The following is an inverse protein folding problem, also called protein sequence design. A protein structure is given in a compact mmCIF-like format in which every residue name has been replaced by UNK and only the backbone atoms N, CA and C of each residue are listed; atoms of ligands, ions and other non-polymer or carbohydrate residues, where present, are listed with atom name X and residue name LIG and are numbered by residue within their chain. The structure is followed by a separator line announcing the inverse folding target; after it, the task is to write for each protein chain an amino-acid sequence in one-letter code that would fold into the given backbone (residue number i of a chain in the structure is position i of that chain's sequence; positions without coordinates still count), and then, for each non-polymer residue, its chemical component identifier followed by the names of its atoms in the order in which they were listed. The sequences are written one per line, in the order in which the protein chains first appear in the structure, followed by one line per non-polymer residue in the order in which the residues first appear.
data_IF_970661402380
#
_entry.id   IF_970661402380
#
_cell.length_a   1.000
_cell.length_b   1.000
_cell.length_c   1.000
_cell.angle_alpha   90.00
_cell.angle_beta   90.00
_cell.angle_gamma   90.00
#
_symmetry.space_group_name_H-M   'P 1'
#
loop_
_entity.id
_entity.type
_entity.pdbx_description
1 polymer ?
#
# COMPACT_ATOMS: atom_id res chain seq x y z
N UNK A 1 -9.17 -13.14 6.89
CA UNK A 1 -10.28 -13.85 6.92
C UNK A 1 -11.02 -13.57 5.90
N UNK A 2 -11.26 -12.28 5.39
CA UNK A 2 -12.36 -11.80 3.81
C UNK A 2 -11.75 -11.85 2.84
N UNK A 3 -9.97 -12.24 2.68
CA UNK A 3 -9.14 -12.11 1.55
C UNK A 3 -10.28 -12.82 0.42
N UNK A 4 -10.36 -12.18 -0.92
CA UNK A 4 -10.62 -12.98 -1.98
C UNK A 4 -9.94 -13.17 -3.08
N UNK A 5 -8.69 -12.07 -2.79
CA UNK A 5 -7.28 -13.47 -3.70
C UNK A 5 -6.10 -13.19 -2.43
N UNK A 6 -6.03 -14.65 -2.56
CA UNK A 6 -5.16 -15.11 -1.49
C UNK A 6 -3.63 -14.45 -1.31
N UNK A 7 -3.39 -14.73 -3.11
CA UNK A 7 -2.02 -14.44 -3.48
C UNK A 7 -1.47 -12.91 -3.57
N UNK A 8 -1.91 -12.41 -3.40
CA UNK A 8 -2.38 -10.52 -3.06
C UNK A 8 -2.26 -10.46 -1.64
N UNK A 9 -3.46 -11.08 -1.31
CA UNK A 9 -3.71 -10.60 0.18
C UNK A 9 -4.66 -9.80 0.41
N UNK A 10 -5.57 -9.93 -0.29
CA UNK A 10 -6.51 -8.38 -0.87
C UNK A 10 -7.82 -8.88 -1.31
N UNK A 11 -8.10 -8.30 -0.54
CA UNK A 11 -10.64 -8.41 -0.61
C UNK A 11 -10.60 -7.42 -1.71
N UNK A 12 -11.79 -7.74 -2.68
CA UNK A 12 -12.12 -6.93 -3.60
C UNK A 12 -13.43 -7.07 -3.73
N UNK A 13 -14.05 -6.36 -3.61
CA UNK A 13 -15.77 -6.09 -3.66
C UNK A 13 -16.50 -4.89 -5.08
N UNK A 14 -17.46 -5.82 -5.84
CA UNK A 14 -18.22 -5.39 -6.58
C UNK A 14 -19.47 -4.62 -6.11
N UNK A 15 -19.84 -3.74 -6.44
CA UNK A 15 -21.13 -3.16 -6.39
C UNK A 15 -21.36 -2.93 -5.12
N UNK A 16 -20.57 -2.72 -3.64
CA UNK A 16 -21.03 -3.76 -2.48
C UNK A 16 -22.02 -2.50 -1.91
N UNK A 17 -22.55 -3.15 -0.99
CA UNK A 17 -23.44 -1.99 0.05
C UNK A 17 -21.88 -1.69 1.21
N UNK A 18 -22.69 -0.53 1.95
CA UNK A 18 -21.80 -0.45 2.94
C UNK A 18 -22.13 -0.06 4.35
N UNK A 19 -21.83 -0.89 4.68
CA UNK A 19 -22.57 -0.31 6.42
C UNK A 19 -21.59 0.26 7.28
N UNK A 20 -21.76 1.34 8.13
CA UNK A 20 -20.69 2.29 8.41
C UNK A 20 -21.33 2.32 9.99
N UNK A 21 -20.59 1.50 11.24
CA UNK A 21 -20.91 1.52 12.25
C UNK A 21 -19.93 2.25 13.30
N UNK A 22 -20.09 3.17 14.02
CA UNK A 22 -18.96 3.61 14.97
C UNK A 22 -19.05 3.01 15.96
N UNK A 23 -19.51 2.09 16.77
CA UNK A 23 -19.30 1.08 17.53
C UNK A 23 -18.61 0.02 17.52
N UNK A 24 -18.09 -1.15 18.15
CA UNK A 24 -17.76 -2.31 17.84
C UNK A 24 -18.90 -3.39 17.69
N UNK A 25 -18.83 -4.20 16.78
CA UNK A 25 -19.91 -5.32 16.48
C UNK A 25 -19.54 -6.83 17.10
N UNK A 26 -20.47 -7.03 18.11
CA UNK A 26 -19.67 -8.23 18.85
C UNK A 26 -20.66 -9.50 18.73
N UNK A 27 -22.02 -8.60 18.52
CA UNK A 27 -23.40 -9.51 18.66
C UNK A 27 -24.05 -9.86 17.32
N UNK A 28 -23.98 -11.05 16.90
CA UNK A 28 -24.61 -11.33 15.53
C UNK A 28 -26.41 -10.99 14.90
N UNK A 29 -26.42 -10.85 16.71
CA UNK A 29 -28.42 -10.60 16.53
C UNK A 29 -28.51 -9.59 15.56
N UNK A 30 -27.72 -8.69 16.42
CA UNK A 30 -27.91 -7.06 16.00
C UNK A 30 -27.76 -6.75 14.51
N UNK A 31 -26.97 -7.53 14.06
CA UNK A 31 -26.52 -7.31 12.42
C UNK A 31 -27.64 -8.49 11.23
N UNK A 32 -27.86 -9.46 11.94
CA UNK A 32 -29.09 -10.49 11.40
C UNK A 32 -30.35 -9.60 10.60
N UNK A 33 -31.06 -8.48 10.76
CA UNK A 33 -31.60 -8.09 10.27
C UNK A 33 -31.19 -7.38 8.29
N UNK A 34 -30.06 -6.72 8.51
CA UNK A 34 -29.31 -6.05 7.62
C UNK A 34 -28.85 -7.48 6.50
N UNK A 35 -28.03 -8.47 7.21
CA UNK A 35 -27.34 -9.61 6.30
C UNK A 35 -28.73 -10.33 5.59
N UNK A 36 -29.54 -10.78 6.41
CA UNK A 36 -30.68 -11.37 5.49
C UNK A 36 -31.14 -10.26 3.70
N UNK A 37 -31.04 -9.06 4.20
CA UNK A 37 -31.90 -8.48 3.56
C UNK A 37 -30.63 -8.36 2.20
N UNK A 38 -29.05 -8.30 2.67
CA UNK A 38 -27.93 -8.02 1.53
C UNK A 38 -27.99 -9.58 1.19
N UNK A 39 -28.73 -10.76 1.54
CA UNK A 39 -28.10 -11.76 1.11
C UNK A 39 -29.56 -12.16 0.24
N UNK A 40 -30.47 -11.61 0.57
CA UNK A 40 -31.79 -11.48 -0.43
C UNK A 40 -31.11 -10.95 -2.04
N UNK A 41 -30.57 -10.10 -1.73
CA UNK A 41 -29.98 -9.26 -3.38
C UNK A 41 -29.13 -9.71 -3.43
N UNK A 42 -28.24 -10.75 -2.94
CA UNK A 42 -26.91 -11.17 -4.14
C UNK A 42 -25.87 -10.41 -3.80
N UNK A 43 -25.69 -8.91 -3.07
CA UNK A 43 -24.86 -7.83 -3.42
C UNK A 43 -23.75 -8.23 -2.24
N UNK A 44 -22.24 -8.29 -2.34
CA UNK A 44 -21.49 -8.13 -1.39
C UNK A 44 -21.72 -6.59 -0.29
N UNK A 45 -21.10 -7.24 0.99
CA UNK A 45 -21.40 -6.16 2.09
C UNK A 45 -20.29 -6.01 2.65
N UNK A 46 -19.58 -5.30 2.69
CA UNK A 46 -18.61 -4.41 3.95
C UNK A 46 -19.30 -3.79 5.04
N UNK A 47 -18.49 -4.15 5.83
CA UNK A 47 -18.90 -3.46 7.65
C UNK A 47 -17.70 -3.01 7.93
N UNK A 48 -17.89 -1.45 8.17
CA UNK A 48 -16.59 -0.49 8.39
C UNK A 48 -17.60 -0.40 10.23
N UNK A 49 -16.56 -0.98 11.12
CA UNK A 49 -17.03 -0.74 12.59
C UNK A 49 -15.30 -0.55 13.07
N UNK A 50 -15.62 -0.03 14.64
CA UNK A 50 -14.51 0.05 15.29
C UNK A 50 -13.64 -1.51 15.97
N UNK A 51 -14.25 -2.36 15.93
CA UNK A 51 -13.92 -3.25 15.48
C UNK A 51 -15.02 -4.72 15.49
N UNK A 52 -14.78 -5.67 14.94
CA UNK A 52 -15.49 -7.17 14.63
C UNK A 52 -14.91 -7.84 15.32
N UNK A 53 -15.68 -8.89 16.25
CA UNK A 53 -14.93 -9.59 17.19
C UNK A 53 -16.12 -10.75 17.10
N UNK A 54 -15.76 -11.50 18.53
CA UNK A 54 -16.76 -12.66 18.99
C UNK A 54 -17.60 -13.64 18.12
N UNK A 55 -19.01 -13.14 18.28
CA UNK A 55 -19.91 -14.35 17.68
C UNK A 55 -20.10 -13.30 16.04
N UNK A 56 -20.25 -12.65 16.41
CA UNK A 56 -20.33 -11.59 14.93
C UNK A 56 -19.28 -11.95 13.59
N UNK A 57 -18.12 -12.14 13.71
CA UNK A 57 -16.84 -12.14 13.74
C UNK A 57 -16.83 -13.57 12.99
N UNK A 58 -16.82 -14.15 13.83
CA UNK A 58 -17.26 -16.49 13.80
C UNK A 58 -18.10 -16.12 12.72
N UNK A 59 -19.33 -16.00 13.05
CA UNK A 59 -20.40 -15.91 11.73
C UNK A 59 -20.23 -15.41 10.27
N UNK A 60 -19.86 -14.39 10.78
CA UNK A 60 -19.37 -13.49 9.46
C UNK A 60 -18.30 -14.40 8.30
N UNK A 61 -17.29 -14.68 9.21
CA UNK A 61 -16.05 -16.03 8.91
C UNK A 61 -16.55 -17.12 7.87
N UNK A 62 -17.56 -17.70 8.72
CA UNK A 62 -18.51 -19.16 8.01
C UNK A 62 -19.21 -19.01 6.88
N UNK A 63 -20.06 -17.94 6.71
CA UNK A 63 -20.78 -18.17 5.79
C UNK A 63 -20.42 -17.12 4.26
N UNK A 64 -18.94 -16.49 5.15
CA UNK A 64 -18.27 -16.23 3.58
C UNK A 64 -17.52 -17.23 2.87
N UNK A 65 -17.13 -18.09 4.14
CA UNK A 65 -16.06 -19.44 3.50
C UNK A 65 -17.41 -20.62 3.15
N UNK A 66 -18.69 -20.15 3.41
CA UNK A 66 -19.77 -21.46 2.99
C UNK A 66 -20.18 -20.92 1.55
N UNK A 67 -19.85 -19.18 0.91
CA UNK A 67 -19.99 -18.84 -0.06
C UNK A 67 -21.71 -18.25 -0.27
N UNK A 68 -22.30 -18.67 1.29
CA UNK A 68 -23.42 -17.96 1.42
C UNK A 68 -23.64 -15.99 1.43
N UNK A 69 -22.62 -15.85 1.81
CA UNK A 69 -22.64 -14.83 1.90
C UNK A 69 -21.02 -13.73 1.07
N UNK A 70 -21.18 -12.83 0.68
CA UNK A 70 -20.21 -12.20 0.18
C UNK A 70 -19.98 -10.66 1.31
N UNK A 71 -19.10 -11.15 2.06
CA UNK A 71 -19.09 -10.56 3.34
C UNK A 71 -17.15 -9.81 2.95
N UNK A 72 -17.09 -8.47 4.07
CA UNK A 72 -15.67 -8.12 4.23
C UNK A 72 -16.21 -7.32 5.64
N UNK A 73 -15.30 -7.55 6.75
CA UNK A 73 -15.12 -6.86 7.46
C UNK A 73 -13.71 -5.83 7.90
N UNK A 74 -13.75 -4.21 7.72
CA UNK A 74 -12.44 -3.90 8.25
C UNK A 74 -12.72 -3.21 9.42
N UNK A 75 -11.51 -2.45 10.30
CA UNK A 75 -11.48 -1.46 11.48
C UNK A 75 -11.62 -0.42 11.01
N UNK A 76 -12.68 0.76 11.52
CA UNK A 76 -12.54 1.95 11.14
C UNK A 76 -11.55 3.34 11.27
N UNK A 77 -11.48 4.06 10.37
CA UNK A 77 -9.82 4.21 10.74
C UNK A 77 -9.81 5.35 11.77
N UNK A 78 -8.67 5.57 12.66
CA UNK A 78 -8.54 6.90 13.51
C UNK A 78 -9.38 6.23 14.79
N UNK A 79 -9.61 7.36 15.64
CA UNK A 79 -9.89 6.91 17.53
C UNK A 79 -10.54 8.21 17.60
N UNK A 80 -11.54 7.87 18.90
CA UNK A 80 -12.02 8.86 19.21
C UNK A 80 -13.25 9.77 17.98
N UNK A 81 -13.27 10.99 18.40
CA UNK A 81 -13.51 11.77 17.50
C UNK A 81 -12.87 12.42 15.79
N UNK A 82 -11.77 11.87 15.72
CA UNK A 82 -11.47 11.94 14.87
C UNK A 82 -12.30 10.59 13.95
N UNK A 83 -12.49 9.49 14.62
CA UNK A 83 -13.01 8.33 14.14
C UNK A 83 -14.27 8.72 13.51
N UNK A 84 -15.01 9.32 14.57
CA UNK A 84 -16.63 9.76 13.77
C UNK A 84 -16.28 10.76 12.56
N UNK A 85 -15.23 11.68 12.96
CA UNK A 85 -15.54 12.55 11.45
C UNK A 85 -15.08 11.76 10.42
N UNK A 86 -14.37 10.70 10.28
CA UNK A 86 -13.72 10.07 9.06
C UNK A 86 -14.87 9.30 8.42
N UNK A 87 -15.57 8.48 9.69
CA UNK A 87 -16.93 7.52 9.13
C UNK A 87 -17.89 8.81 8.46
N UNK A 88 -18.38 9.84 9.06
CA UNK A 88 -19.11 10.35 8.19
C UNK A 88 -18.65 11.31 6.75
N UNK A 89 -17.13 11.53 6.88
CA UNK A 89 -16.52 11.15 5.19
C UNK A 89 -16.83 10.45 4.84
N UNK A 90 -16.56 8.99 4.52
CA UNK A 90 -17.16 7.80 4.25
C UNK A 90 -18.46 7.65 4.21
N UNK A 91 -19.41 8.12 4.75
CA UNK A 91 -20.81 8.15 4.43
C UNK A 91 -20.87 9.21 3.60
N UNK A 92 -20.76 10.69 3.29
CA UNK A 92 -20.87 11.33 2.29
C UNK A 92 -20.70 10.70 1.39
N UNK A 93 -18.99 10.44 1.37
CA UNK A 93 -18.27 9.48 -0.22
C UNK A 93 -19.51 8.85 -0.59
N UNK A 94 -20.10 8.04 0.08
CA UNK A 94 -20.76 6.44 -0.42
C UNK A 94 -22.54 6.57 -0.43
N UNK A 95 -22.91 8.00 0.04
CA UNK A 95 -24.21 8.12 0.05
C UNK A 95 -24.69 7.19 1.13
N UNK A 96 -24.30 6.90 2.00
CA UNK A 96 -24.73 6.15 3.96
C UNK A 96 -24.77 7.29 4.73
N UNK A 97 -25.34 6.58 5.78
CA UNK A 97 -24.97 7.13 7.05
C UNK A 97 -24.16 6.17 8.44
N UNK A 98 -24.01 6.80 9.30
CA UNK A 98 -22.76 6.25 10.24
C UNK A 98 -24.42 6.04 11.21
N UNK A 99 -24.33 4.44 11.49
CA UNK A 99 -24.90 4.25 12.34
C UNK A 99 -24.26 4.45 13.89
N UNK A 100 -24.82 5.35 14.31
CA UNK A 100 -24.25 5.57 15.68
C UNK A 100 -25.49 6.02 16.82
N UNK A 101 -25.38 5.15 17.77
CA UNK A 101 -26.24 5.62 19.00
C UNK A 101 -26.74 6.94 19.76
N UNK A 102 -25.22 7.95 19.43
CA UNK A 102 -25.25 9.23 19.96
C UNK A 102 -26.43 9.75 19.24
N UNK A 103 -26.51 9.68 17.72
CA UNK A 103 -27.46 10.01 16.78
C UNK A 103 -28.62 9.28 16.67
N UNK A 104 -28.99 8.36 17.74
CA UNK A 104 -30.59 6.77 18.24
C UNK A 104 -30.46 6.36 17.06
N UNK A 105 -29.49 6.15 15.98
CA UNK A 105 -29.45 5.08 15.03
C UNK A 105 -29.24 3.48 15.96
N UNK A 106 -29.59 2.61 15.95
CA UNK A 106 -29.19 1.22 16.38
C UNK A 106 -29.15 0.72 15.45
N UNK A 107 -28.02 -0.35 15.12
CA UNK A 107 -27.80 -1.46 14.40
C UNK A 107 -28.64 -2.00 13.90
N UNK A 108 -29.67 -3.07 15.13
CA UNK A 108 -30.87 -3.58 15.01
C UNK A 108 -31.84 -3.16 13.69
N UNK A 109 -31.82 -2.02 13.39
CA UNK A 109 -33.05 -0.96 13.19
C UNK A 109 -32.39 -0.37 11.54
N UNK A 110 -31.48 -0.71 11.20
CA UNK A 110 -30.63 -0.01 10.08
C UNK A 110 -31.22 -0.95 8.68
N UNK A 111 -31.54 -0.35 8.08
CA UNK A 111 -32.22 -0.84 6.71
C UNK A 111 -31.28 -0.40 5.01
N UNK A 112 -31.85 -0.86 4.34
CA UNK A 112 -30.95 -1.21 3.07
C UNK A 112 -30.75 0.62 2.54
N UNK A 113 -31.73 1.21 2.83
CA UNK A 113 -31.26 3.06 2.28
C UNK A 113 -30.25 3.63 3.02
N UNK A 114 -30.16 3.09 4.33
CA UNK A 114 -29.13 3.59 5.18
C UNK A 114 -27.46 3.11 4.86
N UNK A 115 -27.30 2.14 4.24
CA UNK A 115 -26.24 1.29 3.30
C UNK A 115 -25.37 2.41 2.27
N UNK A 116 -24.68 2.68 2.38
CA UNK A 116 -23.29 3.36 1.38
C UNK A 116 -23.49 2.19 0.29
N UNK A 117 -23.13 3.24 -0.87
CA UNK A 117 -22.69 2.06 -1.73
C UNK A 117 -21.22 2.87 -2.86
N UNK A 118 -20.91 1.28 -3.49
CA UNK A 118 -19.70 2.35 -4.21
C UNK A 118 -19.46 1.37 -5.37
N UNK A 119 -18.91 1.43 -6.45
CA UNK A 119 -18.21 0.76 -8.10
C UNK A 119 -17.71 -0.41 -7.20
N UNK A 120 -16.52 -0.14 -6.62
CA UNK A 120 -15.54 -1.27 -6.26
C UNK A 120 -14.98 -0.96 -4.95
N UNK A 121 -14.40 -1.90 -4.03
CA UNK A 121 -14.05 -1.60 -2.85
C UNK A 121 -12.70 -2.48 -3.03
N UNK A 122 -11.65 -1.93 -2.69
CA UNK A 122 -10.20 -2.96 -2.70
C UNK A 122 -9.85 -2.67 -1.16
N UNK A 123 -9.59 -3.76 -0.70
CA UNK A 123 -9.10 -3.58 0.35
C UNK A 123 -7.69 -4.20 0.59
N UNK A 124 -6.59 -4.09 1.34
CA UNK A 124 -5.20 -4.92 1.49
C UNK A 124 -5.08 -4.59 3.35
N UNK A 125 -4.43 -4.97 3.77
CA UNK A 125 -4.02 -5.23 5.18
C UNK A 125 -3.58 -3.59 5.93
N UNK A 126 -3.33 -2.46 5.18
CA UNK A 126 -3.32 -1.52 5.59
C UNK A 126 -3.96 0.00 4.79
N UNK A 127 -4.65 -0.55 3.94
CA UNK A 127 -5.47 0.27 3.23
C UNK A 127 -6.99 0.10 2.51
N UNK A 128 -7.95 0.82 2.59
CA UNK A 128 -9.17 0.67 1.89
C UNK A 128 -9.54 1.53 1.15
N UNK A 129 -9.66 1.26 -0.44
CA UNK A 129 -9.79 2.10 -1.95
C UNK A 129 -11.20 2.21 -2.32
N UNK A 130 -11.85 3.25 -1.75
CA UNK A 130 -13.14 2.98 -2.74
C UNK A 130 -13.27 4.13 -3.80
N UNK A 131 -13.57 2.98 -4.88
CA UNK A 131 -13.43 3.56 -6.04
C UNK A 131 -15.38 3.79 -6.36
N UNK A 132 -15.58 5.07 -7.28
CA UNK A 132 -17.14 5.89 -7.20
C UNK A 132 -18.13 5.69 -6.15
N UNK A 133 -17.93 6.04 -5.54
CA UNK A 133 -18.82 6.18 -4.02
C UNK A 133 -20.11 6.58 -4.87
N UNK A 134 -21.28 6.27 -4.31
CA UNK A 134 -22.55 6.76 -4.67
C UNK A 134 -23.37 7.82 -3.63
N UNK A 135 -22.30 8.49 -2.98
CA UNK A 135 -22.64 10.02 -2.46
C UNK A 135 -22.79 11.71 -3.58
N UNK A 136 -23.86 12.19 -2.90
CA UNK A 136 -23.96 13.32 -4.12
C UNK A 136 -22.55 14.14 -4.38
N UNK A 137 -22.71 14.79 -5.16
CA UNK A 137 -21.58 15.90 -5.07
C UNK A 137 -21.99 17.02 -4.65
N UNK A 138 -22.92 17.18 -4.33
CA UNK A 138 -23.26 18.65 -3.77
C UNK A 138 -23.05 18.17 -1.88
N UNK A 139 -23.06 17.16 -1.58
CA UNK A 139 -23.10 16.37 -0.32
C UNK A 139 -21.41 16.52 -0.10
N UNK A 140 -20.94 16.17 -1.07
CA UNK A 140 -19.16 15.93 -0.82
C UNK A 140 -18.87 17.25 -1.11
N UNK A 141 -18.75 18.29 -1.67
CA UNK A 141 -18.55 19.15 -2.13
C UNK A 141 -19.17 20.44 -0.40
N UNK A 142 -19.84 20.14 -0.06
CA UNK A 142 -20.95 20.71 1.30
C UNK A 142 -19.53 20.51 2.53
N UNK A 143 -19.33 18.91 2.16
CA UNK A 143 -18.43 18.37 3.37
C UNK A 143 -17.17 18.79 3.33
N UNK A 144 -16.74 19.20 1.84
CA UNK A 144 -15.21 19.61 1.69
C UNK A 144 -15.11 21.05 2.47
N UNK A 145 -15.98 21.97 2.42
CA UNK A 145 -16.21 23.28 2.36
C UNK A 145 -15.99 23.28 3.93
N UNK A 146 -16.56 22.56 4.44
CA UNK A 146 -16.78 22.80 6.05
C UNK A 146 -15.29 22.04 6.48
N UNK A 147 -14.58 21.42 5.76
CA UNK A 147 -13.20 21.04 6.24
C UNK A 147 -12.12 21.72 5.85
N UNK A 148 -12.47 22.95 5.18
CA UNK A 148 -11.67 23.80 4.19
C UNK A 148 -12.05 25.30 5.87
N UNK A 149 -13.14 25.17 6.17
CA UNK A 149 -13.41 26.09 6.86
C UNK A 149 -12.35 25.56 8.61
N UNK A 150 -12.81 24.55 8.80
CA UNK A 150 -11.94 23.79 9.86
C UNK A 150 -10.23 24.12 10.30
N UNK A 151 -9.68 24.08 9.01
CA UNK A 151 -8.29 23.86 8.64
C UNK A 151 -8.05 25.70 8.84
N UNK A 152 -9.12 26.89 8.36
CA UNK A 152 -8.61 28.16 8.37
C UNK A 152 -9.02 28.69 10.23
N UNK A 153 -9.79 27.85 10.99
CA UNK A 153 -9.61 28.13 12.24
C UNK A 153 -9.17 27.49 13.03
N UNK A 154 -8.26 26.73 13.01
CA UNK A 154 -7.40 26.01 14.13
C UNK A 154 -6.47 26.75 13.78
N UNK A 155 -5.67 26.27 15.77
CA UNK A 155 -4.27 27.06 16.04
C UNK A 155 -3.69 26.07 15.85
N UNK A 156 -4.35 24.76 16.03
CA UNK A 156 -2.80 23.63 16.27
C UNK A 156 -2.82 23.00 15.07
N UNK A 157 -1.36 23.26 14.98
CA UNK A 157 -0.75 22.78 13.51
C UNK A 157 -0.97 21.39 13.64
N UNK A 158 -0.57 20.73 14.58
CA UNK A 158 -1.13 19.06 14.62
C UNK A 158 -2.63 18.87 14.03
N UNK A 159 -3.56 19.54 14.13
CA UNK A 159 -5.09 19.05 13.52
C UNK A 159 -5.17 19.63 12.71
N UNK A 160 -4.61 20.93 12.19
CA UNK A 160 -4.23 21.48 10.92
C UNK A 160 -3.68 20.68 9.67
N UNK A 161 -2.94 19.76 10.15
CA UNK A 161 -2.46 18.51 8.94
C UNK A 161 -3.44 16.98 9.28
N UNK A 162 -4.06 16.67 10.12
CA UNK A 162 -4.88 16.02 10.00
C UNK A 162 -6.10 16.33 9.57
N UNK A 163 -6.75 17.52 9.29
CA UNK A 163 -7.90 18.12 8.57
C UNK A 163 -7.17 18.38 7.11
N UNK A 164 -5.98 18.71 7.15
CA UNK A 164 -5.37 18.62 5.62
C UNK A 164 -5.37 17.25 4.89
N UNK A 165 -4.98 15.91 5.60
CA UNK A 165 -4.85 14.51 5.37
C UNK A 165 -6.46 14.27 5.05
N UNK A 166 -7.50 14.59 6.02
CA UNK A 166 -8.86 13.56 5.76
C UNK A 166 -9.25 14.58 4.15
N UNK A 167 -9.17 16.28 3.89
CA UNK A 167 -9.28 17.01 2.80
C UNK A 167 -8.87 16.30 1.46
N UNK A 168 -7.75 15.82 1.90
CA UNK A 168 -6.77 15.46 0.42
C UNK A 168 -6.99 14.42 -0.16
N UNK A 169 -8.24 13.12 1.04
CA UNK A 169 -8.55 11.78 0.76
C UNK A 169 -10.15 12.13 0.07
N UNK A 170 -10.75 13.35 -0.10
CA UNK A 170 -12.25 13.58 -0.50
C UNK A 170 -12.02 13.93 -1.59
N UNK A 171 -11.23 14.85 -1.84
CA UNK A 171 -10.83 15.97 -3.32
C UNK A 171 -10.02 14.94 -4.31
N UNK A 172 -8.73 14.29 -3.76
CA UNK A 172 -7.82 13.64 -4.65
C UNK A 172 -8.24 12.58 -5.64
N UNK A 173 -9.46 11.74 -5.47
CA UNK A 173 -10.29 10.91 -6.06
C UNK A 173 -9.22 9.42 -6.35
N UNK A 174 -9.63 8.56 -6.88
CA UNK A 174 -8.88 7.71 -6.86
C UNK A 174 -8.68 7.66 -8.96
N UNK A 175 -7.64 7.47 -9.28
CA UNK A 175 -7.31 6.82 -10.45
C UNK A 175 -6.93 5.45 -11.12
N UNK A 176 -7.91 5.33 -12.67
CA UNK A 176 -8.38 3.89 -12.71
C UNK A 176 -7.28 3.64 -13.70
N UNK A 177 -6.46 2.98 -13.79
CA UNK A 177 -6.03 2.47 -15.18
C UNK A 177 -6.17 1.24 -15.38
N UNK A 178 -7.08 1.12 -16.47
CA UNK A 178 -7.64 -0.30 -17.49
C UNK A 178 -6.64 -0.60 -18.29
N UNK A 179 -6.11 -2.02 -17.67
CA UNK A 179 -5.07 -2.27 -18.36
C UNK A 179 -5.77 -3.77 -19.57
N UNK A 180 -5.42 -3.84 -20.83
CA UNK A 180 -6.27 -4.63 -21.58
C UNK A 180 -4.89 -4.95 -22.46
N UNK A 181 -5.08 -6.41 -23.07
CA UNK A 181 -4.14 -6.96 -23.98
C UNK A 181 -4.97 -8.14 -24.60
N UNK A 182 -4.38 -8.93 -25.80
CA UNK A 182 -4.86 -9.65 -26.54
C UNK A 182 -5.32 -10.97 -25.85
N UNK A 183 -4.42 -11.44 -24.77
CA UNK A 183 -4.44 -12.96 -24.14
C UNK A 183 -4.29 -12.54 -22.93
N UNK A 184 -4.75 -13.28 -22.19
CA UNK A 184 -4.98 -13.31 -20.72
C UNK A 184 -3.09 -13.34 -19.97
N UNK A 185 -2.60 -14.33 -20.63
CA UNK A 185 -1.37 -14.04 -20.17
C UNK A 185 -0.35 -12.63 -20.05
N UNK A 186 -0.83 -12.18 -21.50
CA UNK A 186 -0.34 -10.49 -21.87
C UNK A 186 -0.96 -9.53 -20.73
N UNK A 187 -2.38 -9.99 -20.73
CA UNK A 187 -3.15 -8.65 -19.73
C UNK A 187 -2.48 -8.86 -18.63
N UNK A 188 -2.08 -10.17 -17.60
CA UNK A 188 -1.61 -10.30 -16.54
C UNK A 188 -0.07 -9.87 -16.55
N UNK A 189 1.07 -9.45 -17.34
CA UNK A 189 2.06 -9.35 -17.87
C UNK A 189 1.82 -7.87 -17.73
N UNK A 190 1.00 -7.57 -18.45
CA UNK A 190 0.90 -5.89 -18.37
C UNK A 190 0.48 -4.92 -17.24
N UNK A 191 -0.39 -5.96 -16.74
CA UNK A 191 -1.03 -5.63 -15.58
C UNK A 191 0.20 -5.39 -14.16
N UNK A 192 1.18 -6.65 -14.42
CA UNK A 192 2.12 -7.24 -13.40
C UNK A 192 3.10 -5.90 -13.55
N UNK A 193 3.21 -5.10 -14.78
CA UNK A 193 4.75 -4.17 -15.27
C UNK A 193 4.17 -2.45 -14.73
N UNK A 194 2.45 -2.39 -14.57
CA UNK A 194 1.98 -1.19 -14.49
C UNK A 194 2.11 -1.51 -12.98
N UNK A 195 1.46 -2.24 -12.11
CA UNK A 195 1.60 -2.33 -10.26
C UNK A 195 3.21 -1.72 -9.70
N UNK A 196 4.12 -2.71 -10.80
CA UNK A 196 5.80 -2.89 -10.35
C UNK A 196 6.05 -0.78 -10.55
N UNK A 197 5.78 -0.65 -11.81
CA UNK A 197 5.76 0.88 -12.17
C UNK A 197 5.45 2.06 -10.94
N UNK A 198 3.86 1.63 -10.62
CA UNK A 198 3.47 2.59 -9.17
C UNK A 198 3.79 2.47 -8.31
N UNK A 199 4.69 0.83 -8.23
CA UNK A 199 5.03 1.26 -6.37
C UNK A 199 6.02 1.90 -6.34
N UNK A 200 7.10 1.52 -7.55
CA UNK A 200 8.17 2.23 -7.31
C UNK A 200 8.34 4.18 -7.35
N UNK A 201 7.25 4.19 -8.23
CA UNK A 201 6.83 5.92 -8.19
C UNK A 201 6.52 6.55 -6.82
N UNK A 202 6.10 5.57 -6.11
CA UNK A 202 5.03 5.50 -4.67
C UNK A 202 6.85 5.76 -3.57
N UNK A 203 7.94 4.99 -4.30
CA UNK A 203 8.73 4.79 -3.37
C UNK A 203 9.78 6.32 -3.48
N UNK A 204 9.73 6.59 -4.97
CA UNK A 204 10.25 7.80 -5.22
C UNK A 204 9.88 9.04 -4.69
N UNK A 205 8.59 8.92 -4.35
CA UNK A 205 7.83 10.30 -3.96
C UNK A 205 8.05 10.62 -2.17
N UNK A 206 8.65 9.36 -1.92
CA UNK A 206 8.33 9.25 -0.47
C UNK A 206 10.34 9.76 0.18
N UNK A 207 11.04 8.90 -0.58
CA UNK A 207 12.27 9.20 -0.43
C UNK A 207 13.32 9.25 -1.42
N UNK A 208 12.46 10.06 -2.52
CA UNK A 208 13.40 10.98 -3.78
C UNK A 208 13.94 9.36 -4.67
N UNK A 209 15.03 10.37 -5.79
CA UNK A 209 15.82 9.10 -6.32
C UNK A 209 16.85 8.72 -6.58
N UNK A 210 17.90 8.04 -6.96
CA UNK A 210 19.19 7.76 -6.99
C UNK A 210 19.83 7.50 -8.56
N UNK A 211 20.68 7.61 -8.90
CA UNK A 211 21.05 6.93 -10.12
C UNK A 211 20.95 5.63 -10.26
N UNK A 212 20.14 5.09 -11.42
CA UNK A 212 19.52 3.36 -11.63
C UNK A 212 21.41 3.01 -11.61
N UNK A 213 20.89 1.53 -12.11
CA UNK A 213 22.11 0.58 -12.60
C UNK A 213 22.37 0.45 -12.11
N UNK A 214 22.88 0.32 -10.42
CA UNK A 214 23.66 0.00 -9.62
C UNK A 214 24.79 0.86 -9.08
N UNK A 215 24.71 1.87 -9.73
CA UNK A 215 25.43 3.21 -9.41
C UNK A 215 25.51 3.77 -7.92
N UNK A 216 24.23 4.27 -7.56
CA UNK A 216 23.93 4.78 -6.37
C UNK A 216 24.78 4.30 -5.25
N UNK A 217 24.51 2.77 -5.26
CA UNK A 217 25.48 1.57 -4.31
C UNK A 217 27.41 1.80 -5.06
N UNK A 218 27.77 1.56 -5.87
CA UNK A 218 29.00 1.94 -6.21
C UNK A 218 29.70 3.29 -5.64
N UNK A 219 28.77 4.28 -5.43
CA UNK A 219 29.07 5.47 -5.06
C UNK A 219 29.32 5.41 -3.44
N UNK A 220 28.42 4.95 -2.82
CA UNK A 220 28.74 4.30 -1.69
C UNK A 220 29.98 3.77 -0.72
N UNK A 221 30.70 3.30 -1.91
CA UNK A 221 32.15 2.64 -1.44
C UNK A 221 33.22 3.96 -0.81
N UNK A 222 33.20 4.79 -1.07
CA UNK A 222 33.63 6.32 -0.42
C UNK A 222 33.23 6.19 0.71
N UNK A 223 32.36 6.16 1.20
CA UNK A 223 31.63 6.28 2.87
C UNK A 223 32.34 5.30 3.41
N UNK A 224 31.74 3.70 3.02
CA UNK A 224 32.21 2.87 3.57
C UNK A 224 33.98 2.61 4.14
N UNK A 225 34.74 3.12 2.98
CA UNK A 225 36.18 3.27 3.21
C UNK A 225 36.64 4.28 4.46
N UNK A 226 36.45 5.14 4.50
CA UNK A 226 36.15 6.23 5.54
C UNK A 226 35.42 5.50 7.12
N UNK A 227 34.60 4.68 7.35
CA UNK A 227 33.76 4.07 8.69
C UNK A 227 34.96 3.56 9.57
N UNK A 228 35.46 4.51 10.83
CA UNK A 228 36.39 4.06 11.69
C UNK A 228 35.59 2.68 12.48
N UNK A 229 36.50 1.65 12.43
CA UNK A 229 35.97 0.53 13.34
C UNK A 229 37.30 -0.32 13.64
N UNK A 230 36.72 -1.21 14.19
CA UNK A 230 37.92 -2.13 15.21
C UNK A 230 38.46 -3.13 13.89
N UNK A 231 39.85 -3.47 14.22
CA UNK A 231 40.28 -4.41 13.18
C UNK A 231 39.41 -5.78 12.53
N UNK A 232 38.79 -6.18 13.54
CA UNK A 232 38.38 -7.59 13.33
C UNK A 232 36.59 -7.12 12.23
N UNK A 233 36.47 -6.02 12.80
CA UNK A 233 34.74 -5.68 11.48
C UNK A 233 35.56 -4.93 10.19
N UNK A 234 36.97 -4.76 10.12
CA UNK A 234 37.09 -4.37 9.28
C UNK A 234 37.24 -5.56 7.53
N UNK A 235 37.31 -6.61 7.92
CA UNK A 235 36.92 -7.76 6.98
C UNK A 235 35.79 -7.72 6.51
N UNK A 236 34.53 -7.61 7.48
CA UNK A 236 33.28 -7.34 7.29
C UNK A 236 32.57 -6.38 6.65
N UNK A 237 33.52 -5.08 6.53
CA UNK A 237 33.20 -4.21 5.66
C UNK A 237 33.72 -4.28 4.60
N UNK A 238 34.92 -4.78 4.08
CA UNK A 238 35.47 -5.51 2.76
C UNK A 238 34.35 -6.13 2.35
N UNK A 239 33.80 -7.20 2.84
CA UNK A 239 32.62 -8.36 2.09
C UNK A 239 31.68 -7.53 1.54
N UNK A 240 31.04 -5.94 2.84
CA UNK A 240 29.99 -5.37 2.26
C UNK A 240 30.65 -4.59 0.74
N UNK A 241 31.75 -3.67 0.72
CA UNK A 241 32.15 -3.54 -0.28
C UNK A 241 32.21 -4.38 -1.22
N UNK A 242 32.55 -4.96 -1.35
CA UNK A 242 32.64 -6.06 -2.91
C UNK A 242 31.10 -6.63 -3.35
N UNK A 243 30.23 -6.88 -1.97
CA UNK A 243 29.28 -7.39 -2.22
C UNK A 243 28.00 -6.05 -2.82
N UNK A 244 28.17 -4.71 -2.66
CA UNK A 244 27.67 -4.00 -3.16
C UNK A 244 27.90 -3.33 -5.33
N UNK A 245 28.93 -4.06 -5.24
CA UNK A 245 29.67 -3.99 -6.66
C UNK A 245 28.76 -4.89 -7.54
N UNK A 246 28.13 -5.42 -6.90
CA UNK A 246 27.51 -6.67 -7.82
C UNK A 246 26.31 -6.44 -8.60
N UNK A 247 25.25 -5.54 -7.89
CA UNK A 247 24.05 -5.29 -8.93
C UNK A 247 24.77 -4.62 -10.46
N UNK A 248 25.69 -3.58 -10.52
CA UNK A 248 26.06 -3.22 -11.66
C UNK A 248 26.85 -4.13 -12.44
N UNK A 249 27.87 -4.97 -11.92
CA UNK A 249 28.49 -5.92 -12.74
C UNK A 249 27.32 -6.87 -13.26
N UNK A 250 26.17 -7.18 -12.39
CA UNK A 250 25.20 -8.44 -12.97
C UNK A 250 24.86 -8.04 -14.10
N UNK A 251 23.95 -6.45 -14.17
CA UNK A 251 23.96 -5.74 -14.88
C UNK A 251 24.42 -5.89 -16.72
N UNK A 252 25.86 -5.04 -16.32
CA UNK A 252 27.01 -5.16 -17.23
C UNK A 252 27.08 -6.59 -17.91
N UNK A 253 27.55 -7.76 -17.28
CA UNK A 253 27.16 -8.91 -17.75
C UNK A 253 26.80 -9.47 -18.27
N UNK A 254 24.93 -9.29 -18.05
CA UNK A 254 24.34 -9.64 -18.45
C UNK A 254 23.84 -9.09 -19.75
N UNK A 255 24.30 -7.71 -20.38
CA UNK A 255 23.94 -6.96 -21.63
C UNK A 255 25.53 -6.96 -22.44
N UNK A 256 25.75 -8.62 -22.00
CA UNK A 256 27.23 -9.36 -22.95
C UNK A 256 28.91 -8.50 -22.38
N UNK A 257 28.70 -7.68 -21.53
CA UNK A 257 29.90 -6.63 -21.25
C UNK A 257 30.76 -7.12 -20.17
N UNK A 258 31.71 -7.08 -19.91
CA UNK A 258 32.90 -7.40 -18.47
C UNK A 258 32.59 -6.71 -17.54
N UNK A 259 31.81 -7.23 -16.53
CA UNK A 259 31.35 -6.27 -15.62
C UNK A 259 32.57 -5.54 -14.64
N UNK A 260 33.56 -6.14 -14.23
CA UNK A 260 35.18 -5.41 -14.00
C UNK A 260 35.32 -4.32 -14.51
N UNK A 261 35.56 -4.25 -15.79
CA UNK A 261 35.49 -3.27 -16.60
C UNK A 261 34.83 -1.95 -16.31
N UNK A 262 33.62 -2.09 -16.55
CA UNK A 262 32.32 -1.47 -16.27
C UNK A 262 32.67 -0.77 -14.82
N UNK A 263 32.94 -1.55 -13.77
CA UNK A 263 33.06 -0.98 -12.50
C UNK A 263 34.00 -0.13 -12.26
N UNK A 264 35.29 -0.61 -13.09
CA UNK A 264 36.16 0.31 -12.37
C UNK A 264 35.91 1.30 -13.35
N UNK A 265 35.47 1.87 -14.81
CA UNK A 265 35.61 3.56 -15.14
C UNK A 265 34.53 4.14 -14.83
N UNK A 266 33.08 3.45 -13.60
CA UNK A 266 32.23 3.79 -13.09
C UNK A 266 32.96 4.17 -11.65
N UNK A 267 33.85 3.37 -10.84
CA UNK A 267 34.51 3.91 -9.85
C UNK A 267 35.24 5.58 -9.89
N UNK A 268 35.77 5.19 -11.23
CA UNK A 268 36.97 6.16 -11.30
C UNK A 268 36.17 7.76 -11.28
N UNK A 269 34.83 7.61 -11.79
CA UNK A 269 33.93 8.71 -12.15
C UNK A 269 33.28 9.59 -10.85
N UNK A 270 32.41 10.31 -10.78
CA UNK A 270 31.74 10.64 -10.18
C UNK A 270 30.32 11.07 -10.31
N UNK A 271 29.44 11.36 -9.32
CA UNK A 271 28.30 11.87 -9.10
C UNK A 271 26.71 10.58 -9.90
N UNK A 272 26.26 10.91 -10.91
CA UNK A 272 25.31 9.93 -11.85
C UNK A 272 26.25 9.37 -12.68
N UNK A 273 27.11 10.09 -13.46
CA UNK A 273 27.70 8.96 -13.86
C UNK A 273 28.38 7.54 -14.18
N UNK A 274 27.37 6.95 -15.11
CA UNK A 274 27.46 5.15 -14.99
C UNK A 274 26.49 4.53 -16.42
N UNK A 275 26.94 3.39 -16.56
CA UNK A 275 26.70 2.24 -17.93
C UNK A 275 25.52 2.45 -18.11
N UNK A 276 24.80 3.00 -18.87
CA UNK A 276 23.29 2.70 -19.48
C UNK A 276 23.59 1.11 -20.54
N UNK A 277 22.92 0.13 -19.86
CA UNK A 277 23.28 -0.88 -20.87
C UNK A 277 22.40 -0.80 -21.53
N UNK A 278 21.19 -0.41 -21.77
CA UNK A 278 20.13 -0.48 -23.32
C UNK A 278 21.17 -0.11 -24.50
N UNK A 279 21.50 1.55 -23.95
CA UNK A 279 21.82 1.86 -25.19
C UNK A 279 24.06 1.76 -25.37
N UNK A 280 24.70 0.94 -24.49
CA UNK A 280 25.92 0.45 -24.22
C UNK A 280 26.48 1.96 -24.41
N UNK A 281 25.90 2.93 -23.26
CA UNK A 281 27.07 3.87 -23.43
C UNK A 281 27.25 4.62 -22.09
N UNK A 282 27.99 5.08 -21.72
CA UNK A 282 28.77 5.96 -20.18
C UNK A 282 28.14 7.35 -20.39
N UNK A 283 27.46 7.72 -19.54
CA UNK A 283 26.19 8.93 -19.28
C UNK A 283 26.36 9.48 -18.33
N UNK A 284 25.44 10.45 -17.84
CA UNK A 284 24.52 10.79 -16.35
C UNK A 284 23.45 10.26 -16.74
N UNK A 285 23.04 9.11 -15.78
CA UNK A 285 21.70 8.35 -15.25
C UNK A 285 20.79 9.10 -15.16
N UNK A 286 21.04 10.26 -14.38
CA UNK A 286 19.77 11.02 -14.09
C UNK A 286 19.35 11.59 -15.07
N UNK A 287 20.04 12.46 -16.05
CA UNK A 287 19.84 13.20 -17.02
C UNK A 287 19.09 12.23 -18.51
N UNK A 288 20.09 10.34 -17.88
CA UNK A 288 19.34 9.43 -19.24
C UNK A 288 17.92 8.96 -18.90
N UNK A 289 17.21 9.54 -17.36
CA UNK A 289 16.09 8.90 -16.71
C UNK A 289 16.31 7.62 -16.24
N UNK A 290 17.18 7.29 -16.29
CA UNK A 290 18.03 5.55 -15.87
C UNK A 290 18.29 5.79 -14.06
N UNK A 291 16.75 5.73 -13.23
CA UNK A 291 16.68 6.00 -12.17
C UNK A 291 16.21 4.62 -11.32
N UNK A 292 16.68 5.01 -10.02
CA UNK A 292 16.14 4.09 -8.97
C UNK A 292 15.31 4.63 -7.71
N UNK A 293 14.31 4.60 -7.21
CA UNK A 293 13.94 4.73 -6.16
C UNK A 293 15.03 4.81 -5.20
N UNK A 294 15.16 5.80 -4.25
CA UNK A 294 16.00 5.54 -3.26
C UNK A 294 15.77 4.51 -2.08
N UNK A 295 14.25 4.31 -1.93
CA UNK A 295 13.81 3.87 -0.37
C UNK A 295 13.74 2.33 -1.32
N UNK A 296 13.68 1.93 -2.37
CA UNK A 296 14.32 0.32 -3.08
C UNK A 296 15.39 -0.14 -2.64
N UNK A 297 16.09 0.92 -2.84
CA UNK A 297 17.92 0.88 -3.05
C UNK A 297 18.06 0.20 -1.94
N UNK A 298 17.87 1.30 -0.90
CA UNK A 298 18.11 1.23 1.01
C UNK A 298 17.58 0.08 1.43
N UNK A 299 16.42 -0.58 1.56
CA UNK A 299 15.90 -1.84 1.54
C UNK A 299 16.03 -2.73 1.27
N UNK A 300 16.64 -3.01 -0.54
CA UNK A 300 17.10 -4.36 -0.45
C UNK A 300 18.42 -4.52 0.29
N UNK A 301 19.47 -3.01 0.21
CA UNK A 301 20.79 -3.37 0.74
C UNK A 301 20.46 -3.98 1.99
N UNK A 302 19.78 -2.97 3.03
CA UNK A 302 19.24 -3.45 4.58
C UNK A 302 18.64 -5.15 4.34
N UNK A 303 17.84 -5.62 3.81
CA UNK A 303 17.43 -7.10 4.27
C UNK A 303 18.14 -7.60 3.80
N UNK A 304 19.10 -7.33 2.92
CA UNK A 304 20.48 -8.39 2.27
C UNK A 304 21.32 -8.69 3.42
N UNK A 305 21.65 -7.19 4.14
CA UNK A 305 21.96 -7.26 5.27
C UNK A 305 21.66 -8.42 6.23
N UNK A 306 20.68 -7.88 6.30
CA UNK A 306 19.93 -8.80 7.46
C UNK A 306 19.63 -10.06 7.55
N UNK A 307 19.36 -10.77 6.27
CA UNK A 307 19.46 -12.26 6.23
C UNK A 307 20.72 -12.73 6.05
N UNK A 308 22.13 -12.11 5.36
CA UNK A 308 22.74 -12.29 5.36
C UNK A 308 23.95 -12.40 6.85
N UNK A 309 23.75 -11.20 7.90
CA UNK A 309 23.80 -11.65 9.25
C UNK A 309 23.40 -13.03 10.07
N UNK A 310 22.01 -13.04 9.80
CA UNK A 310 21.42 -14.54 10.13
C UNK A 310 22.37 -15.46 9.81
N UNK A 311 22.18 -15.81 8.24
CA UNK A 311 22.94 -16.92 8.17
C UNK A 311 24.36 -17.31 8.61
N UNK A 312 24.78 -15.55 8.87
CA UNK A 312 26.50 -16.32 9.40
C UNK A 312 26.38 -16.58 10.67
N UNK A 313 25.61 -16.41 11.26
CA UNK A 313 25.32 -16.65 12.77
C UNK A 313 24.93 -18.20 13.23
N UNK A 314 24.09 -18.57 11.96
CA UNK A 314 23.50 -19.79 12.05
C UNK A 314 23.78 -20.87 12.11
N UNK A 315 24.12 -21.81 12.77
CA UNK A 315 25.17 -23.61 12.75
C UNK A 315 24.49 -24.48 11.75
N UNK A 316 22.86 -24.01 12.03
CA UNK A 316 21.96 -25.10 10.82
C UNK A 316 20.77 -24.46 10.18
N UNK A 317 20.59 -24.89 8.96
CA UNK A 317 19.56 -24.50 8.85
C UNK A 317 18.44 -25.78 8.10
N UNK A 318 17.06 -25.29 8.48
CA UNK A 318 16.01 -26.56 8.25
C UNK A 318 15.15 -26.26 7.18
N UNK A 319 15.57 -27.04 6.57
CA UNK A 319 14.08 -26.85 5.54
C UNK A 319 13.67 -27.84 4.76
N UNK A 320 12.22 -27.81 4.27
CA UNK A 320 11.57 -28.80 3.60
C UNK A 320 12.46 -29.61 2.89
N UNK A 321 12.35 -30.79 2.68
CA UNK A 321 12.88 -31.40 1.64
C UNK A 321 12.40 -31.60 -0.29
N UNK A 322 12.61 -30.66 -1.12
CA UNK A 322 11.87 -30.75 -2.15
C UNK A 322 11.37 -32.01 -2.71
#
# INVERSE_FOLDING_TARGET
YFVTDPEKMVASLEDPYILINEKKVSNMKDLLPILEQVAKMGKPLLIIAEDIDGEALATLVVNKLRGTLQVCGVKAPGFGDRRKAMLEDIAVLTGGQVVSEDLGIKLENVAIQDLGRAKRITLDKDNTTVVDGAGSRKDLEGRVRMIRAQIDETTSDYDREKLQERLAKLIGGVAVINVGAATETEMKEKKARVEDALNATRAAVEEGIVPGGGVALVRCLDALSKIKIKADQKLGVKVVMRAIEEPLRQIANNAGFEGSVVIDKVKNEKGPFGYNADKNVYEDLISAGVIDPTKVVRYALQNAGSVAGLMLTTEAMIADKP
#
